data_IF_686718958561
#
_entry.id   IF_686718958561
#
_cell.length_a   1.000
_cell.length_b   1.000
_cell.length_c   1.000
_cell.angle_alpha   90.00
_cell.angle_beta   90.00
_cell.angle_gamma   90.00
#
_symmetry.space_group_name_H-M   'P 1'
#
loop_
_entity.id
_entity.type
_entity.pdbx_description
1 polymer ?
#
# COMPACT_ATOMS: atom_id res chain seq x y z
N UNK A 1 30.56 22.11 11.78
CA UNK A 1 30.14 21.71 10.50
C UNK A 1 30.16 19.89 11.21
N UNK A 2 29.11 19.04 10.75
CA UNK A 2 29.30 17.90 11.09
C UNK A 2 27.78 17.22 10.36
N UNK A 3 28.30 16.96 9.54
CA UNK A 3 26.73 16.29 8.30
C UNK A 3 26.66 14.79 9.08
N UNK A 4 25.43 14.29 7.79
CA UNK A 4 25.11 13.43 8.23
C UNK A 4 25.42 11.96 8.71
N UNK A 5 24.52 11.99 10.32
CA UNK A 5 23.61 11.24 10.64
C UNK A 5 22.35 10.97 9.86
N UNK A 6 22.80 10.17 8.91
CA UNK A 6 21.33 10.02 8.43
C UNK A 6 21.01 8.90 8.95
N UNK A 7 20.08 8.65 9.62
CA UNK A 7 19.47 7.98 10.25
C UNK A 7 18.73 7.03 9.04
N UNK A 8 19.26 6.10 8.46
CA UNK A 8 19.06 4.99 7.07
C UNK A 8 17.95 4.17 7.81
N UNK A 9 16.69 4.68 7.57
CA UNK A 9 15.28 4.54 8.18
C UNK A 9 15.09 3.23 6.93
N UNK A 10 15.43 3.14 5.68
CA UNK A 10 15.85 2.42 5.04
C UNK A 10 17.27 1.31 5.23
N UNK A 11 16.41 0.35 6.22
CA UNK A 11 17.42 -0.84 6.25
C UNK A 11 17.03 -1.49 5.33
N UNK A 12 17.79 -2.59 5.08
CA UNK A 12 17.86 -3.76 3.90
C UNK A 12 16.26 -4.73 4.65
N UNK A 13 16.01 -4.86 3.29
CA UNK A 13 14.11 -5.07 3.07
C UNK A 13 13.34 -4.11 3.80
N UNK A 14 13.55 -2.57 3.73
CA UNK A 14 12.80 -2.09 4.46
C UNK A 14 11.43 -1.99 3.25
N UNK A 15 11.19 -1.77 2.10
CA UNK A 15 10.66 -2.20 1.42
C UNK A 15 10.77 -3.74 0.50
N UNK A 16 9.45 -4.44 -0.07
CA UNK A 16 9.97 -5.86 -0.24
C UNK A 16 9.24 -5.60 -1.97
N UNK A 17 9.22 -6.46 -2.46
CA UNK A 17 8.95 -6.87 -3.54
C UNK A 17 9.26 -5.93 -4.78
N UNK A 18 10.62 -5.68 -4.52
CA UNK A 18 11.60 -4.53 -5.34
C UNK A 18 10.96 -2.90 -5.15
N UNK A 19 9.93 -2.69 -4.24
CA UNK A 19 10.08 -1.36 -3.89
C UNK A 19 11.09 -0.47 -3.57
N UNK A 20 11.23 0.73 -4.26
CA UNK A 20 12.53 2.00 -3.70
C UNK A 20 12.11 2.20 -2.43
N UNK A 21 12.68 2.63 -1.45
CA UNK A 21 13.45 2.79 -0.26
C UNK A 21 13.66 4.30 -0.29
N UNK A 22 12.91 5.53 -0.08
CA UNK A 22 13.44 6.85 0.45
C UNK A 22 13.28 7.21 1.71
N UNK A 23 14.60 7.64 2.47
CA UNK A 23 14.22 7.99 3.94
C UNK A 23 13.63 9.40 3.93
N UNK A 24 13.03 9.53 4.76
CA UNK A 24 12.63 10.95 5.29
C UNK A 24 12.71 11.91 6.09
N UNK A 25 13.04 13.39 6.22
CA UNK A 25 13.39 13.98 6.95
C UNK A 25 12.71 13.87 8.86
N UNK A 26 13.32 13.30 9.50
CA UNK A 26 12.68 13.07 10.98
C UNK A 26 12.90 11.85 11.69
N UNK A 27 13.56 10.89 10.54
CA UNK A 27 13.90 9.41 10.83
C UNK A 27 12.79 8.55 10.73
N UNK A 28 12.06 8.93 9.77
CA UNK A 28 10.74 8.07 9.08
C UNK A 28 11.50 7.51 7.88
N UNK A 29 10.96 6.29 6.91
CA UNK A 29 11.18 6.21 5.62
C UNK A 29 10.02 5.68 4.87
N UNK A 30 9.84 5.98 4.05
CA UNK A 30 8.32 6.08 2.78
C UNK A 30 9.73 4.85 1.30
N UNK A 31 8.60 3.51 1.64
CA UNK A 31 8.14 2.89 0.02
C UNK A 31 7.77 3.80 -1.33
N UNK A 32 8.53 3.39 -2.01
CA UNK A 32 8.05 3.88 -3.46
C UNK A 32 7.84 2.06 -4.35
N UNK A 33 6.40 1.45 -4.07
CA UNK A 33 5.79 0.13 -4.74
C UNK A 33 6.67 0.17 -6.44
N UNK A 34 6.08 -0.87 -7.01
CA UNK A 34 6.05 -1.05 -8.66
C UNK A 34 4.60 -0.79 -8.96
N UNK A 35 3.91 -0.56 -9.70
CA UNK A 35 2.28 -0.85 -9.95
C UNK A 35 1.44 -2.03 -9.96
N UNK A 36 2.55 -3.11 -9.27
CA UNK A 36 1.92 -4.58 -9.03
C UNK A 36 2.30 -4.48 -7.83
N UNK A 37 2.61 -4.07 -6.99
CA UNK A 37 2.82 -4.15 -5.57
C UNK A 37 2.42 -2.67 -4.51
N UNK A 38 1.81 -2.85 -3.45
CA UNK A 38 1.27 -1.86 -2.81
C UNK A 38 1.91 -2.33 -1.03
N UNK A 39 1.26 -0.96 -0.25
CA UNK A 39 1.92 -1.17 1.11
C UNK A 39 2.75 -0.53 1.51
N UNK A 40 3.16 -0.51 2.75
CA UNK A 40 3.85 0.87 2.92
C UNK A 40 5.06 0.15 3.50
N UNK A 41 5.52 -1.92 3.05
CA UNK A 41 6.47 -1.35 2.48
C UNK A 41 6.24 -2.50 1.16
N UNK A 42 5.55 -2.49 0.51
CA UNK A 42 5.46 -2.86 -0.44
C UNK A 42 4.83 -4.35 -0.49
N UNK A 43 4.62 -4.81 0.67
CA UNK A 43 4.33 -6.04 1.09
C UNK A 43 3.04 -6.86 0.18
N UNK A 44 2.41 -5.80 0.07
CA UNK A 44 1.18 -6.65 -0.74
C UNK A 44 1.26 -6.74 -2.41
N UNK A 45 0.00 -7.27 -3.38
CA UNK A 45 0.45 -7.28 -4.25
C UNK A 45 -0.82 -6.10 -4.84
N UNK A 46 -1.01 -5.23 -5.63
CA UNK A 46 -1.43 -3.98 -6.27
C UNK A 46 -2.98 -4.62 -6.79
N UNK A 47 -2.89 -5.90 -7.47
CA UNK A 47 -3.91 -6.16 -8.08
C UNK A 47 -4.92 -6.94 -7.13
N UNK A 48 -4.83 -7.08 -5.94
CA UNK A 48 -5.76 -7.75 -4.75
C UNK A 48 -6.22 -7.31 -3.79
N UNK A 49 -5.49 -6.08 -3.34
CA UNK A 49 -6.06 -5.32 -2.30
C UNK A 49 -5.59 -3.41 -2.84
N UNK A 50 -6.54 -2.96 -2.60
CA UNK A 50 -6.58 -1.58 -3.00
C UNK A 50 -5.77 -0.27 -1.66
N UNK A 51 -5.14 -0.02 -1.65
CA UNK A 51 -4.38 0.64 -0.72
C UNK A 51 -5.45 2.34 -0.71
N UNK A 52 -5.98 3.11 0.27
CA UNK A 52 -6.69 4.53 -0.27
C UNK A 52 -5.80 5.58 1.14
N UNK A 53 -5.39 6.49 0.81
CA UNK A 53 -4.63 7.65 1.70
C UNK A 53 -5.44 8.05 3.05
N UNK A 54 -6.84 7.28 2.74
CA UNK A 54 -7.79 7.81 3.60
C UNK A 54 -7.36 7.55 5.02
N UNK A 55 -7.82 8.24 6.29
CA UNK A 55 -7.27 7.76 7.70
C UNK A 55 -8.14 6.81 8.35
N UNK A 56 -9.46 6.17 7.92
CA UNK A 56 -10.34 5.61 8.53
C UNK A 56 -11.08 4.30 7.10
N UNK A 57 -11.56 3.54 7.12
CA UNK A 57 -12.91 3.20 6.82
C UNK A 57 -13.74 3.72 6.30
N UNK A 58 -14.14 4.63 5.73
CA UNK A 58 -15.45 5.14 5.23
C UNK A 58 -16.04 4.58 4.84
N UNK A 59 -17.85 4.46 5.20
CA UNK A 59 -19.32 3.77 4.71
C UNK A 59 -18.67 3.91 2.92
N UNK A 60 -18.22 2.65 2.33
CA UNK A 60 -18.08 2.56 0.58
C UNK A 60 -16.88 2.24 0.57
N UNK A 61 -15.77 2.68 1.25
CA UNK A 61 -14.41 2.72 1.03
C UNK A 61 -14.30 1.11 0.02
N UNK A 62 -14.56 0.33 0.13
CA UNK A 62 -14.62 -1.11 -0.67
C UNK A 62 -15.73 -1.02 -1.52
N UNK A 63 -15.72 -1.05 -2.69
CA UNK A 63 -17.08 -1.38 -3.51
C UNK A 63 -17.09 -3.07 -3.99
N UNK A 64 -18.45 -3.68 -4.34
CA UNK A 64 -18.42 -5.04 -5.02
C UNK A 64 -18.19 -5.87 -3.61
N UNK A 65 -18.28 -5.31 -2.66
CA UNK A 65 -18.43 -6.39 -1.37
C UNK A 65 -17.01 -6.46 -1.02
N UNK A 66 -16.38 -5.70 -1.23
CA UNK A 66 -14.87 -5.53 -0.52
C UNK A 66 -14.68 -5.76 0.90
N UNK A 67 -13.94 -6.59 1.85
CA UNK A 67 -13.72 -6.04 2.67
C UNK A 67 -12.51 -4.71 3.41
N UNK A 68 -13.14 -3.43 3.85
CA UNK A 68 -12.21 -2.53 4.19
C UNK A 68 -11.31 -3.05 5.71
N UNK A 69 -9.88 -2.73 5.80
CA UNK A 69 -9.20 -3.14 6.75
C UNK A 69 -8.23 -1.81 7.13
N UNK A 70 -8.24 -0.93 8.09
CA UNK A 70 -7.53 -0.10 8.36
C UNK A 70 -5.78 -1.09 8.87
N UNK A 71 -4.90 0.71 7.97
CA UNK A 71 -3.57 0.05 8.01
C UNK A 71 -2.62 0.76 8.93
N UNK A 72 -1.72 0.11 10.03
CA UNK A 72 -1.57 0.58 10.96
C UNK A 72 -0.38 1.74 10.06
N UNK A 73 -0.13 3.00 10.54
CA UNK A 73 0.44 3.92 10.18
C UNK A 73 -0.52 5.31 9.15
N UNK A 74 -1.72 4.67 9.34
CA UNK A 74 -2.73 5.58 8.49
C UNK A 74 -2.85 4.60 6.92
N UNK A 75 -4.16 5.50 6.60
CA UNK A 75 -4.95 4.59 5.47
C UNK A 75 -5.70 3.21 5.33
N UNK A 76 -6.82 2.69 4.98
CA UNK A 76 -7.20 1.98 4.33
C UNK A 76 -6.77 0.54 3.51
N UNK A 77 -6.84 -0.52 3.83
CA UNK A 77 -6.38 -1.47 2.71
C UNK A 77 -8.13 -1.81 2.15
N UNK A 78 -8.43 -2.44 0.68
CA UNK A 78 -9.58 -3.04 0.93
C UNK A 78 -9.40 -4.43 -0.27
N UNK A 79 -9.78 -5.37 0.88
CA UNK A 79 -9.54 -6.93 0.44
C UNK A 79 -10.85 -7.09 -0.28
N UNK A 80 -10.44 -7.48 -1.77
CA UNK A 80 -11.10 -7.10 -2.88
C UNK A 80 -11.65 -9.13 -2.86
N UNK A 81 -13.15 -9.31 -2.93
CA UNK A 81 -13.22 -10.29 -3.80
C UNK A 81 -12.91 -10.69 -5.31
N UNK A 82 -12.80 -12.57 -5.13
CA UNK A 82 -12.53 -13.03 -6.64
C UNK A 82 -13.52 -12.00 -7.25
N UNK A 83 -12.68 -11.83 -8.54
CA UNK A 83 -13.28 -11.41 -9.67
C UNK A 83 -13.45 -10.15 -9.58
N UNK A 84 -13.13 -9.16 -8.85
CA UNK A 84 -13.28 -7.59 -8.57
C UNK A 84 -11.68 -7.45 -7.96
N UNK A 85 -10.95 -6.53 -8.37
CA UNK A 85 -9.48 -6.02 -8.29
C UNK A 85 -9.72 -4.39 -8.52
N UNK A 86 -8.71 -3.51 -8.08
CA UNK A 86 -8.46 -2.07 -8.00
C UNK A 86 -8.30 -1.67 -6.28
N UNK A 87 -7.92 -0.40 -6.69
CA UNK A 87 -7.73 0.75 -5.65
C UNK A 87 -9.38 0.73 -4.41
N UNK A 88 -10.25 0.13 -4.80
CA UNK A 88 -11.41 0.22 -3.83
C UNK A 88 -12.37 -1.09 -4.18
N UNK A 89 -11.63 -2.14 -4.68
CA UNK A 89 -12.11 -3.42 -5.37
C UNK A 89 -13.36 -2.77 -6.49
N UNK A 90 -13.42 -1.46 -7.53
CA UNK A 90 -13.81 -0.66 -8.05
C UNK A 90 -13.79 -1.30 -9.53
N UNK A 91 -13.08 -2.31 -9.99
CA UNK A 91 -12.27 -2.99 -11.10
C UNK A 91 -13.23 -4.59 -11.21
N UNK A 92 -14.46 -4.73 -11.75
CA UNK A 92 -14.39 -6.11 -11.96
C UNK A 92 -13.35 -6.53 -12.86
N UNK A 93 -13.28 -7.56 -12.48
CA UNK A 93 -11.36 -8.52 -13.24
C UNK A 93 -13.27 -9.63 -13.38
N UNK A 94 -13.50 -9.09 -14.70
CA UNK A 94 -14.23 -9.73 -15.83
C UNK A 94 -13.57 -11.13 -16.00
N UNK A 95 -12.80 -12.32 -15.56
CA UNK A 95 -12.16 -13.71 -16.13
C UNK A 95 -13.18 -13.89 -17.27
N UNK A 96 -12.85 -12.94 -18.74
CA UNK A 96 -13.62 -13.69 -19.94
C UNK A 96 -13.14 -15.36 -19.83
N UNK A 97 -14.11 -16.36 -20.08
CA UNK A 97 -13.63 -18.12 -20.12
C UNK A 97 -12.32 -17.86 -20.90
#
# INVERSE_FOLDING_TARGET
TTGTTGSNACVANACLNGGTCQSVLGGGFRCTCSVSFTGNRCEYPSGTIGISTSSACPVNACLNSGTCQSVPGGGYRCICRAGFTGARCDVSQSVFF
#
